data_IF_329685075040
#
_entry.id   IF_329685075040
#
_cell.length_a   1.000
_cell.length_b   1.000
_cell.length_c   1.000
_cell.angle_alpha   90.00
_cell.angle_beta   90.00
_cell.angle_gamma   90.00
#
_symmetry.space_group_name_H-M   'P 1'
#
loop_
_entity.id
_entity.type
_entity.pdbx_description
1 polymer ?
#
# COMPACT_ATOMS: atom_id res chain seq x y z
N UNK A 1 17.64 -22.50 39.20
CA UNK A 1 17.25 -21.58 39.00
C UNK A 1 16.38 -21.48 37.35
N UNK A 2 15.30 -21.83 37.55
CA UNK A 2 14.73 -21.29 36.32
C UNK A 2 14.59 -19.70 35.54
N UNK A 3 15.53 -19.98 34.35
CA UNK A 3 15.98 -18.31 33.96
C UNK A 3 13.98 -18.41 32.85
N UNK A 4 13.21 -17.17 33.68
CA UNK A 4 12.47 -16.96 32.97
C UNK A 4 13.18 -15.67 32.42
N UNK A 5 12.98 -16.45 30.78
CA UNK A 5 13.07 -14.79 29.80
C UNK A 5 11.59 -14.15 29.32
N UNK A 6 11.34 -13.51 30.13
CA UNK A 6 10.30 -12.08 30.39
C UNK A 6 10.61 -11.88 28.86
N UNK A 7 8.93 -11.47 28.45
CA UNK A 7 9.02 -11.19 26.96
C UNK A 7 9.60 -9.60 26.43
N UNK A 8 9.86 -9.97 25.23
CA UNK A 8 10.38 -8.82 24.47
C UNK A 8 9.43 -8.16 23.80
N UNK A 9 8.87 -7.18 24.71
CA UNK A 9 8.18 -5.72 24.88
C UNK A 9 8.20 -5.68 22.89
N UNK A 10 7.25 -5.23 22.06
CA UNK A 10 7.01 -4.94 20.98
C UNK A 10 7.97 -4.26 20.66
N UNK A 11 9.48 -4.71 19.90
CA UNK A 11 10.36 -3.99 19.73
C UNK A 11 9.47 -3.57 18.10
N UNK A 12 9.30 -2.18 17.69
CA UNK A 12 9.10 -1.80 16.24
C UNK A 12 9.58 -2.05 15.72
N UNK A 13 9.52 -3.44 14.41
CA UNK A 13 10.40 -3.24 13.47
C UNK A 13 10.33 -2.79 12.20
N UNK A 14 10.89 -1.77 12.17
CA UNK A 14 10.73 -0.25 11.52
C UNK A 14 11.36 -0.83 10.28
N UNK A 15 12.11 -1.75 9.82
CA UNK A 15 12.40 -2.02 8.46
C UNK A 15 11.03 -3.20 8.01
N UNK A 16 10.37 -3.88 8.82
CA UNK A 16 9.31 -4.57 8.68
C UNK A 16 7.98 -3.62 8.55
N UNK A 17 8.10 -2.77 9.25
CA UNK A 17 7.23 -1.69 8.67
C UNK A 17 6.48 -1.35 7.56
N UNK A 18 7.93 -0.47 7.30
CA UNK A 18 7.75 0.42 5.69
C UNK A 18 8.29 -0.85 5.01
N UNK A 19 8.61 -1.97 4.80
CA UNK A 19 8.40 -2.82 4.25
C UNK A 19 7.19 -3.37 3.56
N UNK A 20 6.21 -3.89 4.81
CA UNK A 20 4.65 -4.48 5.02
C UNK A 20 4.22 -3.02 4.06
N UNK A 21 4.48 -1.50 4.56
CA UNK A 21 3.70 -0.55 4.09
C UNK A 21 3.82 -0.41 2.48
N UNK A 22 4.92 -0.71 2.00
CA UNK A 22 5.46 -0.68 0.88
C UNK A 22 5.00 -1.63 -0.19
N UNK A 23 5.20 -3.29 0.44
CA UNK A 23 4.32 -4.10 0.11
C UNK A 23 2.57 -3.92 -0.64
N UNK A 24 2.02 -3.79 0.35
CA UNK A 24 0.88 -3.01 0.63
C UNK A 24 0.43 -1.96 -0.67
N UNK A 25 1.41 -1.36 -0.78
CA UNK A 25 0.88 0.00 -1.97
C UNK A 25 1.12 -0.41 -3.28
N UNK A 26 2.26 -1.62 -3.15
CA UNK A 26 2.26 -2.29 -4.76
C UNK A 26 1.19 -3.42 -5.25
N UNK A 27 0.43 -3.64 -3.69
CA UNK A 27 -0.06 -4.47 -3.99
C UNK A 27 -1.40 -4.12 -4.84
N UNK A 28 -2.13 -3.15 -3.78
CA UNK A 28 -3.36 -1.92 -4.59
C UNK A 28 -3.05 -1.77 -5.32
N UNK A 29 -1.87 -0.97 -6.19
CA UNK A 29 -1.91 -0.86 -7.58
C UNK A 29 -1.78 -1.81 -8.48
N UNK A 30 -1.29 -3.12 -8.43
CA UNK A 30 -1.56 -4.18 -8.74
C UNK A 30 -3.25 -4.33 -8.81
N UNK A 31 -3.64 -5.00 -7.83
CA UNK A 31 -5.17 -4.75 -7.51
C UNK A 31 -6.19 -3.81 -8.26
N UNK A 32 -5.61 -2.66 -8.49
CA UNK A 32 -6.28 -1.56 -9.36
C UNK A 32 -5.90 -1.66 -10.92
N UNK A 33 -4.78 -2.34 -11.22
CA UNK A 33 -4.62 -1.99 -12.80
C UNK A 33 -5.29 -3.61 -12.73
N UNK A 34 -5.56 -4.65 -12.42
CA UNK A 34 -6.41 -6.06 -12.58
C UNK A 34 -7.97 -5.74 -12.96
N UNK A 35 -8.19 -4.76 -11.64
CA UNK A 35 -9.66 -4.25 -11.56
C UNK A 35 -10.11 -3.45 -12.77
N UNK A 36 -9.02 -2.47 -13.10
CA UNK A 36 -9.50 -1.83 -14.43
C UNK A 36 -9.16 -2.48 -15.37
N UNK A 37 -8.66 -3.20 -15.96
CA UNK A 37 -8.71 -4.09 -17.34
C UNK A 37 -10.16 -5.23 -17.14
N UNK A 38 -10.54 -5.51 -16.16
CA UNK A 38 -11.67 -6.38 -16.10
C UNK A 38 -12.85 -5.67 -16.30
N UNK A 39 -12.58 -4.02 -15.78
CA UNK A 39 -13.63 -2.69 -16.33
C UNK A 39 -13.66 -2.70 -17.83
N UNK A 40 -12.62 -2.21 -18.45
CA UNK A 40 -12.29 -2.50 -19.78
C UNK A 40 -13.00 -3.38 -20.96
N UNK A 41 -12.70 -4.89 -20.18
CA UNK A 41 -12.57 -5.78 -21.07
C UNK A 41 -14.06 -6.30 -20.88
N UNK A 42 -14.71 -6.29 -19.86
CA UNK A 42 -15.36 -7.18 -19.49
C UNK A 42 -17.36 -6.07 -19.44
N UNK A 43 -17.11 -5.65 -18.30
CA UNK A 43 -18.07 -4.93 -17.68
C UNK A 43 -18.00 -3.26 -17.75
N UNK A 44 -19.15 -2.68 -18.79
CA UNK A 44 -19.66 -1.33 -18.49
C UNK A 44 -19.88 -0.61 -17.38
N UNK A 45 -20.42 -1.87 -16.36
CA UNK A 45 -20.91 -1.13 -14.70
C UNK A 45 -19.27 -0.92 -13.88
N UNK A 46 -18.66 -1.83 -14.31
CA UNK A 46 -16.81 -1.20 -13.77
C UNK A 46 -16.96 -0.06 -14.03
N UNK A 47 -16.85 -0.43 -15.46
CA UNK A 47 -16.24 1.43 -16.09
C UNK A 47 -16.81 2.71 -15.55
N UNK A 48 -18.35 2.45 -15.45
CA UNK A 48 -19.72 3.65 -14.74
C UNK A 48 -18.77 3.91 -12.89
N UNK A 49 -18.58 2.66 -12.53
CA UNK A 49 -17.80 2.60 -11.27
C UNK A 49 -16.56 3.21 -11.23
N UNK A 50 -16.38 4.29 -11.98
CA UNK A 50 -14.77 4.85 -12.11
C UNK A 50 -13.68 3.84 -12.92
N UNK A 51 -13.75 2.26 -12.49
CA UNK A 51 -12.51 1.94 -13.63
C UNK A 51 -11.99 1.87 -14.66
N UNK A 52 -11.01 1.67 -15.57
CA UNK A 52 -10.79 2.45 -16.61
C UNK A 52 -9.06 2.95 -16.93
N UNK A 53 -8.82 3.55 -18.13
CA UNK A 53 -7.70 3.98 -18.58
C UNK A 53 -6.69 4.34 -17.23
N UNK A 54 -7.62 5.68 -16.46
CA UNK A 54 -7.29 6.73 -15.15
C UNK A 54 -6.75 5.36 -14.62
N UNK A 55 -7.34 4.34 -13.93
CA UNK A 55 -7.23 3.89 -12.83
C UNK A 55 -5.66 2.68 -13.03
N UNK A 56 -5.55 2.66 -14.47
CA UNK A 56 -4.57 1.87 -14.67
C UNK A 56 -3.29 3.01 -14.15
N UNK A 57 -3.42 3.92 -14.55
CA UNK A 57 -2.12 5.39 -14.70
C UNK A 57 -2.04 5.23 -12.97
N UNK A 58 -2.94 5.15 -12.44
CA UNK A 58 -3.24 5.78 -10.53
C UNK A 58 -2.01 4.31 -10.32
N UNK A 59 -3.03 3.16 -10.69
CA UNK A 59 -2.37 1.93 -10.20
C UNK A 59 -0.62 1.76 -10.81
N UNK A 60 -0.25 1.94 -11.54
CA UNK A 60 0.71 2.19 -12.05
C UNK A 60 1.77 2.99 -11.25
N UNK A 61 1.05 4.10 -10.93
CA UNK A 61 1.91 5.30 -10.20
C UNK A 61 1.98 4.77 -8.22
N UNK A 62 0.65 4.06 -7.85
CA UNK A 62 1.08 3.03 -7.17
C UNK A 62 2.53 2.26 -6.83
N UNK A 63 2.56 1.57 -7.82
CA UNK A 63 3.76 0.59 -8.23
C UNK A 63 4.42 0.93 -8.19
N UNK A 64 5.33 2.06 -8.68
CA UNK A 64 6.64 3.18 -8.62
C UNK A 64 6.98 3.67 -7.47
N UNK A 65 5.68 3.99 -6.73
CA UNK A 65 5.97 4.59 -5.14
C UNK A 65 6.17 3.56 -4.08
N UNK A 66 5.72 2.50 -4.38
CA UNK A 66 5.75 1.33 -3.87
C UNK A 66 7.35 0.72 -3.42
N UNK A 67 7.69 0.90 -4.94
CA UNK A 67 9.12 0.57 -5.02
C UNK A 67 10.58 1.70 -4.24
N UNK A 68 9.73 2.58 -4.95
CA UNK A 68 10.77 4.17 -3.98
C UNK A 68 10.81 3.58 -2.64
N UNK A 69 9.38 3.42 -1.74
CA UNK A 69 9.17 3.41 -0.67
C UNK A 69 10.32 2.51 0.11
N UNK A 70 10.67 1.24 -0.93
CA UNK A 70 11.70 -0.09 -0.91
C UNK A 70 13.14 0.34 -0.58
N UNK A 71 13.49 1.26 -1.80
CA UNK A 71 14.59 1.64 -1.48
C UNK A 71 14.79 2.96 -0.74
N UNK A 72 14.70 3.46 0.32
CA UNK A 72 14.30 4.23 0.96
C UNK A 72 13.59 5.99 0.55
N UNK A 73 13.11 6.06 -0.57
CA UNK A 73 13.03 7.45 -1.15
C UNK A 73 11.69 7.74 0.01
N UNK A 74 12.29 8.63 0.51
CA UNK A 74 10.99 9.50 1.40
C UNK A 74 10.18 10.58 1.03
N UNK A 75 10.69 10.40 -0.47
CA UNK A 75 9.85 11.44 -1.24
C UNK A 75 8.55 10.76 -1.96
N UNK A 76 9.07 9.06 -2.07
CA UNK A 76 7.99 8.08 -2.81
C UNK A 76 6.91 7.63 -1.34
N UNK A 77 7.49 7.57 -0.49
CA UNK A 77 6.35 7.57 0.85
C UNK A 77 5.64 9.03 1.12
N UNK A 78 6.11 10.11 0.98
CA UNK A 78 5.05 11.42 1.20
C UNK A 78 4.44 11.43 -0.23
N UNK A 79 4.39 11.10 -1.40
CA UNK A 79 4.04 11.29 -2.64
C UNK A 79 2.75 10.00 -2.60
N UNK A 80 3.13 9.01 -1.81
CA UNK A 80 1.71 7.99 -1.83
C UNK A 80 0.76 8.03 -0.87
N UNK A 81 1.58 8.94 0.86
CA UNK A 81 0.96 9.51 1.30
C UNK A 81 -0.45 10.77 0.66
N UNK A 82 -0.07 11.59 -0.21
CA UNK A 82 -1.32 12.86 -0.69
C UNK A 82 -1.83 11.75 -1.66
N UNK A 83 -0.89 11.00 -2.88
CA UNK A 83 -1.99 10.39 -3.37
C UNK A 83 -3.48 9.28 -2.67
N UNK A 84 -3.03 9.12 -1.76
CA UNK A 84 -4.03 8.21 -0.67
C UNK A 84 -5.14 9.30 0.00
N UNK A 85 -4.90 10.43 0.48
CA UNK A 85 -5.24 11.33 0.82
C UNK A 85 -6.32 11.83 -0.52
N UNK A 86 -5.95 12.58 -1.84
CA UNK A 86 -6.51 12.50 -2.58
C UNK A 86 -7.84 11.90 -2.94
N UNK A 87 -7.37 10.59 -3.03
CA UNK A 87 -8.59 9.20 -3.31
C UNK A 87 -9.54 10.00 -2.38
N UNK A 88 -9.09 9.55 -0.89
CA UNK A 88 -10.27 9.78 0.24
C UNK A 88 -11.01 10.47 -0.02
N UNK A 89 -10.63 12.12 -0.25
CA UNK A 89 -11.66 13.23 -0.59
C UNK A 89 -12.52 13.16 -1.78
N UNK A 90 -11.81 12.39 -2.74
CA UNK A 90 -12.55 12.02 -4.04
C UNK A 90 -13.87 11.29 -3.62
N UNK A 91 -13.41 9.89 -2.98
CA UNK A 91 -14.74 9.21 -2.42
C UNK A 91 -15.54 9.75 -1.23
N UNK A 92 -14.99 10.71 -0.79
CA UNK A 92 -16.02 11.40 0.68
C UNK A 92 -16.97 12.06 -0.78
N UNK A 93 -16.45 12.94 -1.17
CA UNK A 93 -17.23 13.66 -2.27
C UNK A 93 -18.37 12.98 -2.97
N UNK A 94 -17.74 11.92 -3.88
CA UNK A 94 -18.79 11.13 -4.36
C UNK A 94 -19.48 10.12 -3.11
N UNK A 95 -19.36 9.91 -1.97
CA UNK A 95 -20.14 9.41 -1.12
C UNK A 95 -21.70 10.56 -1.10
N UNK A 96 -20.67 11.64 -0.45
CA UNK A 96 -22.30 12.18 -0.20
C UNK A 96 -23.15 12.68 -1.55
N UNK A 97 -22.36 12.54 -2.93
CA UNK A 97 -23.50 12.58 -4.12
C UNK A 97 -24.18 11.46 -3.87
N UNK A 98 -23.88 10.30 -3.92
CA UNK A 98 -24.16 9.12 -4.52
C UNK A 98 -24.71 8.21 -3.29
N UNK A 99 -24.37 8.57 -2.25
CA UNK A 99 -24.88 7.40 -0.85
C UNK A 99 -24.69 6.12 -0.90
N UNK A 100 -23.69 5.59 -1.74
CA UNK A 100 -23.75 4.32 -2.30
C UNK A 100 -22.79 3.37 -0.95
N UNK A 101 -23.00 2.03 -0.78
CA UNK A 101 -22.25 1.47 0.15
C UNK A 101 -20.61 0.77 -0.39
N UNK A 102 -20.57 0.52 -1.48
CA UNK A 102 -19.50 0.52 -2.11
C UNK A 102 -18.47 1.64 -1.78
N UNK A 103 -18.89 2.80 -1.90
CA UNK A 103 -17.79 4.27 -1.40
C UNK A 103 -17.44 4.22 -0.10
N UNK A 104 -18.76 4.01 0.65
CA UNK A 104 -18.43 3.77 1.84
C UNK A 104 -16.63 3.09 2.41
N UNK A 105 -16.92 1.35 1.49
CA UNK A 105 -15.92 0.79 1.96
C UNK A 105 -14.38 0.87 0.98
N UNK A 106 -14.66 1.81 -0.32
CA UNK A 106 -13.71 2.32 -0.54
C UNK A 106 -13.00 3.34 0.09
N UNK A 107 -13.73 4.52 1.02
CA UNK A 107 -13.25 5.18 1.57
C UNK A 107 -12.78 5.08 3.18
N UNK A 108 -13.31 3.99 3.46
CA UNK A 108 -12.44 3.45 4.57
C UNK A 108 -11.40 2.52 4.47
N UNK A 109 -10.84 1.81 3.49
CA UNK A 109 -9.91 0.88 3.05
C UNK A 109 -8.90 2.35 2.80
N UNK A 110 -8.95 3.53 2.07
CA UNK A 110 -8.51 4.57 1.73
C UNK A 110 -7.91 5.03 2.80
N UNK A 111 -8.54 5.41 3.96
CA UNK A 111 -8.68 6.16 5.64
C UNK A 111 -6.99 4.87 6.12
N UNK A 112 -7.61 3.83 5.93
CA UNK A 112 -6.70 2.67 6.58
C UNK A 112 -5.52 2.47 5.71
N UNK A 113 -5.05 2.46 4.67
CA UNK A 113 -3.97 2.47 3.65
C UNK A 113 -3.24 4.11 4.09
N UNK A 114 -3.82 5.05 4.42
CA UNK A 114 -3.38 6.64 4.83
C UNK A 114 -2.54 6.26 6.21
N UNK A 115 -3.36 5.88 7.04
CA UNK A 115 -3.52 5.67 8.83
C UNK A 115 -1.70 4.96 8.92
N UNK A 116 -1.83 3.67 7.91
CA UNK A 116 -0.54 2.99 8.05
C UNK A 116 0.50 3.95 7.03
N UNK A 117 0.49 4.25 6.20
CA UNK A 117 1.63 5.48 5.11
C UNK A 117 2.05 5.89 6.30
N UNK A 118 1.35 6.97 7.33
CA UNK A 118 1.21 7.67 7.84
C UNK A 118 2.25 7.46 9.13
N UNK A 119 1.94 6.08 9.91
CA UNK A 119 2.37 5.58 10.99
C UNK A 119 4.02 5.22 10.37
N UNK A 120 4.12 5.04 9.15
CA UNK A 120 5.60 4.24 8.58
C UNK A 120 6.08 5.60 8.04
N UNK A 121 6.02 6.94 8.42
CA UNK A 121 7.06 7.88 8.20
C UNK A 121 7.77 7.97 8.94
N UNK A 122 7.41 8.12 10.28
CA UNK A 122 8.34 7.94 11.53
C UNK A 122 9.37 6.88 11.51
N UNK A 123 8.92 5.58 11.20
CA UNK A 123 9.96 4.59 11.00
C UNK A 123 10.93 4.69 9.54
N UNK A 124 10.12 5.39 8.75
CA UNK A 124 11.31 5.71 7.95
C UNK A 124 12.45 6.92 8.06
N UNK A 125 11.49 7.71 8.60
CA UNK A 125 12.90 8.49 8.90
C UNK A 125 13.90 7.55 10.05
N UNK A 126 13.55 6.93 10.99
CA UNK A 126 14.74 6.04 11.58
C UNK A 126 15.71 4.87 10.87
N UNK A 127 15.10 4.74 9.41
CA UNK A 127 15.51 4.25 8.70
C UNK A 127 16.52 4.33 8.33
N UNK A 128 16.29 6.24 7.41
CA UNK A 128 17.38 6.76 7.24
C UNK A 128 18.27 7.08 7.68
N UNK A 129 18.16 7.44 8.76
CA UNK A 129 19.37 7.83 9.81
C UNK A 129 20.14 6.73 10.68
N UNK A 130 19.78 5.44 10.17
CA UNK A 130 20.24 4.32 10.81
C UNK A 130 20.84 3.54 9.53
N UNK A 131 20.77 3.77 8.03
CA UNK A 131 21.59 3.70 7.52
C UNK A 131 20.94 2.31 6.85
N UNK A 132 19.72 1.45 7.69
CA UNK A 132 18.90 0.31 7.44
C UNK A 132 18.17 0.25 6.07
N UNK A 133 18.61 -0.78 5.21
CA UNK A 133 17.36 -0.68 4.44
C UNK A 133 15.79 -1.31 4.91
N UNK A 134 14.62 -0.97 4.37
CA UNK A 134 13.57 -1.56 4.49
C UNK A 134 13.62 -3.12 4.25
N UNK A 135 12.53 -4.07 5.19
CA UNK A 135 12.86 -5.36 4.94
C UNK A 135 12.41 -5.84 3.50
N UNK A 136 13.48 -6.35 2.58
CA UNK A 136 13.00 -6.66 1.26
C UNK A 136 12.28 -8.05 0.80
N UNK A 137 11.75 -8.84 2.08
CA UNK A 137 11.31 -10.09 1.94
C UNK A 137 10.07 -9.84 1.91
N UNK A 138 9.56 -10.27 0.63
CA UNK A 138 8.44 -10.41 0.16
C UNK A 138 7.86 -12.02 0.20
N UNK A 139 7.41 -12.06 1.10
CA UNK A 139 6.30 -13.61 1.32
C UNK A 139 6.06 -14.28 -0.11
N UNK A 140 5.52 -13.11 -0.84
CA UNK A 140 5.44 -13.63 -2.47
C UNK A 140 7.09 -14.04 -3.21
N UNK A 141 7.98 -13.08 -3.22
CA UNK A 141 9.18 -13.68 -3.62
C UNK A 141 9.93 -14.46 -3.05
N UNK A 142 10.03 -14.91 -1.47
CA UNK A 142 10.62 -15.98 -0.83
C UNK A 142 9.70 -17.27 -1.39
N UNK A 143 8.37 -17.31 -1.79
CA UNK A 143 7.75 -18.52 -2.25
C UNK A 143 7.94 -18.41 -4.03
N UNK A 144 8.33 -17.89 -4.30
CA UNK A 144 8.72 -18.00 -6.22
C UNK A 144 9.91 -18.40 -6.31
N UNK A 145 10.74 -18.07 -5.36
CA UNK A 145 11.93 -18.61 -5.49
C UNK A 145 12.75 -19.59 -4.40
N UNK A 146 11.49 -19.86 -3.58
CA UNK A 146 11.70 -21.60 -3.03
C UNK A 146 10.61 -22.47 -4.14
N UNK A 147 10.11 -21.81 -5.16
CA UNK A 147 9.51 -22.72 -5.94
C UNK A 147 10.93 -22.91 -7.56
N UNK A 148 11.83 -21.71 -7.32
CA UNK A 148 12.75 -21.85 -8.39
C UNK A 148 13.94 -23.16 -8.24
N UNK A 149 13.69 -23.74 -6.71
CA UNK A 149 14.99 -24.07 -6.15
C UNK A 149 14.49 -25.89 -6.22
N UNK A 150 13.54 -26.08 -6.65
CA UNK A 150 12.85 -27.86 -6.46
C UNK A 150 12.73 -27.57 -7.94
#
# INVERSE_FOLDING_TARGET
>A
MVKFKMGEENTINHPQRVGKVANLVIFLGILGIILSILALTISQGLAQRGYGFKYIIIGLSMIGLGYGIRYRYKYCLYAATLLFIILSCNFLFKLFMHHTSYLTLRLFLCSWVTFRLIQSISSMKILIVTNTSPDRSNRFMEYLFRQRHL
#
